data_IF_159359090230
#
_entry.id   IF_159359090230
#
_cell.length_a   1.000
_cell.length_b   1.000
_cell.length_c   1.000
_cell.angle_alpha   90.00
_cell.angle_beta   90.00
_cell.angle_gamma   90.00
#
_symmetry.space_group_name_H-M   'P 1'
#
loop_
_entity.id
_entity.type
_entity.pdbx_description
1 polymer ?
#
# COMPACT_ATOMS: atom_id res chain seq x y z
N UNK A 1 1.24 10.03 45.83
CA UNK A 1 2.16 9.01 46.57
C UNK A 1 2.70 8.14 45.61
N UNK A 2 3.77 8.21 45.36
CA UNK A 2 5.26 8.60 46.30
C UNK A 2 6.31 9.25 45.00
N UNK A 3 6.96 10.62 45.97
CA UNK A 3 8.21 10.76 45.68
C UNK A 3 9.02 11.05 44.27
N UNK A 4 9.36 12.63 44.31
CA UNK A 4 10.67 12.75 43.63
C UNK A 4 11.44 12.76 45.06
N UNK A 5 12.91 12.87 44.38
CA UNK A 5 13.85 13.48 45.01
C UNK A 5 15.25 13.43 44.45
N UNK A 6 16.40 14.31 44.46
CA UNK A 6 17.68 14.39 44.23
C UNK A 6 18.29 14.82 43.00
N UNK A 7 19.04 15.94 42.67
CA UNK A 7 19.90 16.77 43.20
C UNK A 7 21.28 16.17 43.17
N UNK A 8 22.12 16.85 42.47
CA UNK A 8 23.58 17.69 42.96
C UNK A 8 24.86 17.33 42.07
N UNK A 9 25.87 18.30 42.16
CA UNK A 9 27.09 18.73 42.39
C UNK A 9 28.41 18.04 40.72
N UNK A 10 28.20 19.36 40.09
CA UNK A 10 29.77 20.12 40.35
C UNK A 10 31.28 19.51 40.05
N UNK A 11 32.20 19.77 39.07
CA UNK A 11 33.54 19.68 39.05
C UNK A 11 34.07 18.47 38.12
N UNK A 12 34.62 19.17 37.60
CA UNK A 12 36.54 19.78 37.57
C UNK A 12 36.96 20.74 36.29
N UNK A 13 37.20 21.85 36.49
CA UNK A 13 38.51 22.28 35.82
C UNK A 13 39.62 22.13 35.69
N UNK A 14 40.65 21.68 34.35
CA UNK A 14 42.22 22.11 34.92
C UNK A 14 42.52 22.89 33.81
N UNK A 15 43.11 23.80 33.77
CA UNK A 15 43.89 24.95 32.92
C UNK A 15 45.67 24.15 32.74
N UNK A 16 46.14 24.46 31.68
CA UNK A 16 47.44 24.48 31.73
C UNK A 16 47.79 25.67 30.48
N UNK A 17 48.71 26.06 30.59
CA UNK A 17 49.07 26.81 29.49
C UNK A 17 50.57 27.04 28.94
N UNK A 18 50.72 27.68 27.82
CA UNK A 18 52.06 27.74 27.56
C UNK A 18 51.98 28.13 25.85
N UNK A 19 52.04 29.14 25.39
CA UNK A 19 53.12 30.41 25.34
C UNK A 19 54.11 30.61 24.61
N UNK A 20 53.77 31.26 23.18
CA UNK A 20 54.79 31.88 22.22
C UNK A 20 54.22 32.28 21.42
N UNK A 21 55.02 33.72 21.60
CA UNK A 21 54.23 35.22 20.34
C UNK A 21 55.53 35.07 19.18
N UNK A 22 55.21 35.10 18.30
CA UNK A 22 56.54 35.86 17.19
C UNK A 22 55.44 36.53 16.21
N UNK A 23 55.48 37.75 16.63
CA UNK A 23 55.03 38.85 15.56
C UNK A 23 56.01 39.13 14.53
N UNK A 24 55.23 39.52 13.07
CA UNK A 24 56.00 40.49 12.24
C UNK A 24 55.52 40.29 10.76
N UNK A 25 54.26 41.45 10.70
CA UNK A 25 53.48 42.10 9.93
C UNK A 25 54.24 42.78 8.57
N UNK A 26 54.06 43.49 7.32
CA UNK A 26 53.24 42.55 6.29
C UNK A 26 53.88 42.26 5.02
N UNK A 27 53.30 41.67 4.30
CA UNK A 27 53.50 41.51 2.82
C UNK A 27 51.75 41.79 1.76
N UNK A 28 52.40 42.48 1.30
CA UNK A 28 50.97 43.46 -0.13
C UNK A 28 50.67 41.86 -0.83
N UNK A 29 49.50 41.85 -1.09
CA UNK A 29 48.62 41.72 -2.90
C UNK A 29 49.13 40.36 -3.71
N UNK A 30 48.22 39.54 -3.91
CA UNK A 30 47.35 39.44 -4.88
C UNK A 30 46.73 38.20 -4.84
N UNK A 31 45.34 38.65 -5.28
CA UNK A 31 44.14 37.46 -5.71
C UNK A 31 44.51 36.17 -6.01
N UNK A 32 43.40 35.63 -5.23
CA UNK A 32 42.45 34.24 -6.24
C UNK A 32 41.32 33.83 -5.30
N UNK A 33 39.88 33.90 -5.53
CA UNK A 33 39.29 33.38 -5.10
C UNK A 33 39.14 32.14 -5.50
N UNK A 34 39.50 30.93 -4.95
CA UNK A 34 38.51 29.56 -4.94
C UNK A 34 37.74 28.95 -3.72
N UNK A 35 36.93 30.34 -3.32
CA UNK A 35 36.27 29.73 -2.36
C UNK A 35 34.17 29.76 -2.41
N UNK A 36 33.62 28.65 -3.23
CA UNK A 36 32.57 28.38 -3.64
C UNK A 36 32.85 27.61 -4.87
N UNK A 37 32.17 26.26 -5.02
CA UNK A 37 31.50 25.72 -5.96
C UNK A 37 31.43 23.99 -5.33
N UNK A 38 31.13 24.01 -4.02
CA UNK A 38 30.77 21.93 -3.90
C UNK A 38 29.25 21.87 -2.89
N UNK A 39 28.59 22.72 -3.56
CA UNK A 39 26.96 22.91 -2.65
C UNK A 39 26.00 22.50 -3.88
N UNK A 40 26.32 22.58 -5.53
CA UNK A 40 24.93 22.46 -6.48
C UNK A 40 24.90 21.02 -6.73
N UNK A 41 25.54 20.36 -6.63
CA UNK A 41 24.93 18.83 -6.94
C UNK A 41 23.60 17.52 -5.96
N UNK A 42 24.05 18.10 -4.90
CA UNK A 42 23.34 17.02 -4.07
C UNK A 42 22.07 17.30 -4.68
N UNK A 43 21.72 18.82 -4.65
CA UNK A 43 20.06 19.37 -4.82
C UNK A 43 19.72 19.22 -5.70
N UNK A 44 20.30 19.09 -6.87
CA UNK A 44 19.87 18.69 -8.07
C UNK A 44 19.54 16.82 -8.40
N UNK A 45 20.66 16.22 -7.80
CA UNK A 45 20.65 14.80 -8.01
C UNK A 45 19.37 14.56 -7.07
N UNK A 46 18.58 15.15 -6.09
CA UNK A 46 17.25 14.60 -4.94
C UNK A 46 16.35 14.97 -5.47
N UNK A 47 15.94 16.46 -6.28
CA UNK A 47 15.08 16.63 -7.05
C UNK A 47 14.91 15.79 -8.16
N UNK A 48 15.81 15.33 -9.20
CA UNK A 48 15.33 14.98 -10.45
C UNK A 48 14.68 13.46 -10.06
N UNK A 49 16.00 12.65 -8.61
CA UNK A 49 15.30 11.21 -8.22
C UNK A 49 14.15 11.26 -7.49
N UNK A 50 13.76 12.26 -7.16
CA UNK A 50 12.22 12.49 -6.59
C UNK A 50 11.17 12.15 -7.35
N UNK A 51 11.03 13.34 -8.38
CA UNK A 51 10.90 13.37 -9.72
C UNK A 51 10.90 12.54 -10.49
N UNK A 52 11.46 11.40 -10.64
CA UNK A 52 11.81 10.33 -11.47
C UNK A 52 10.67 9.29 -10.54
N UNK A 53 10.77 9.33 -9.26
CA UNK A 53 10.49 7.82 -8.24
C UNK A 53 8.39 8.35 -8.24
N UNK A 54 8.50 10.04 -8.54
CA UNK A 54 7.09 10.46 -8.37
C UNK A 54 5.95 10.27 -9.66
N UNK A 55 7.39 10.00 -10.48
CA UNK A 55 6.60 10.04 -12.11
C UNK A 55 6.15 8.37 -12.45
N UNK A 56 7.25 7.48 -12.00
CA UNK A 56 7.05 6.52 -11.79
C UNK A 56 5.65 5.67 -11.02
N UNK A 57 5.60 6.22 -9.82
CA UNK A 57 4.37 6.15 -9.16
C UNK A 57 2.89 6.44 -9.70
N UNK A 58 3.02 7.23 -10.11
CA UNK A 58 1.98 7.94 -11.22
C UNK A 58 1.26 6.59 -12.17
N UNK A 59 2.73 6.64 -13.01
CA UNK A 59 2.73 5.69 -14.38
C UNK A 59 1.41 4.27 -13.49
N UNK A 60 2.48 3.62 -12.67
CA UNK A 60 1.64 2.84 -11.79
C UNK A 60 0.86 2.64 -11.58
N UNK A 61 -0.20 3.72 -10.38
CA UNK A 61 -1.48 4.20 -10.37
C UNK A 61 -1.96 4.50 -11.48
N UNK A 62 -1.57 4.71 -12.71
CA UNK A 62 -2.22 5.05 -13.88
C UNK A 62 -3.05 3.67 -14.69
N UNK A 63 -1.57 2.93 -14.34
CA UNK A 63 -1.56 1.46 -14.59
C UNK A 63 -2.90 0.71 -14.44
N UNK A 64 -2.64 0.24 -12.58
CA UNK A 64 -3.30 0.15 -11.86
C UNK A 64 -4.91 0.00 -12.05
N UNK A 65 -5.09 1.58 -12.34
CA UNK A 65 -6.76 2.34 -12.52
C UNK A 65 -7.24 1.84 -13.53
N UNK A 66 -6.88 1.95 -14.94
CA UNK A 66 -6.95 1.55 -16.18
C UNK A 66 -7.11 -0.06 -16.28
N UNK A 67 -6.54 -1.24 -15.27
CA UNK A 67 -6.59 -2.42 -15.40
C UNK A 67 -7.85 -2.83 -14.27
N UNK A 68 -8.44 -1.96 -13.06
CA UNK A 68 -9.54 -2.47 -12.34
C UNK A 68 -10.89 -1.89 -13.54
N UNK A 69 -10.36 -1.03 -13.99
CA UNK A 69 -11.73 -0.43 -15.02
C UNK A 69 -11.73 -1.20 -16.42
N UNK A 70 -10.68 -2.17 -16.56
CA UNK A 70 -11.21 -2.85 -17.31
C UNK A 70 -11.64 -4.14 -17.29
N UNK A 71 -11.17 -4.68 -16.46
CA UNK A 71 -11.70 -5.64 -15.33
C UNK A 71 -13.28 -5.38 -14.90
N UNK A 72 -13.85 -4.31 -14.77
CA UNK A 72 -14.70 -4.24 -13.53
C UNK A 72 -15.11 -2.75 -14.17
N UNK A 73 -15.54 -2.96 -15.49
CA UNK A 73 -16.24 -1.08 -16.08
C UNK A 73 -17.20 -0.54 -15.69
N UNK A 74 -18.06 -0.98 -14.67
CA UNK A 74 -18.76 -0.66 -13.79
C UNK A 74 -18.38 -0.09 -12.14
N UNK A 75 -17.04 0.02 -12.16
CA UNK A 75 -16.55 0.31 -10.81
C UNK A 75 -16.52 1.76 -11.00
N UNK A 76 -17.11 2.14 -9.82
CA UNK A 76 -16.44 3.13 -8.84
C UNK A 76 -15.98 4.14 -8.62
N UNK A 77 -15.32 5.30 -8.07
CA UNK A 77 -14.29 5.60 -7.12
C UNK A 77 -14.44 5.25 -5.68
N UNK A 78 -15.56 5.01 -5.00
CA UNK A 78 -15.54 3.85 -3.80
C UNK A 78 -15.41 2.44 -4.34
N UNK A 79 -15.50 2.17 -5.36
CA UNK A 79 -14.57 0.41 -5.68
C UNK A 79 -13.36 0.65 -5.73
N UNK A 80 -12.60 2.04 -6.39
CA UNK A 80 -11.39 1.98 -6.64
C UNK A 80 -10.93 2.55 -5.66
N UNK A 81 -11.41 2.77 -4.24
CA UNK A 81 -10.76 3.72 -3.25
C UNK A 81 -10.50 1.94 -2.38
N UNK A 82 -11.64 1.20 -2.31
CA UNK A 82 -11.41 -0.46 -2.04
C UNK A 82 -10.52 -1.12 -2.61
N UNK A 83 -10.28 -0.79 -3.39
CA UNK A 83 -9.05 -1.81 -4.56
C UNK A 83 -7.71 -1.04 -4.27
N UNK A 84 -7.28 0.45 -3.64
CA UNK A 84 -6.14 0.73 -3.36
C UNK A 84 -6.00 0.26 -1.94
N UNK A 85 -7.31 0.37 -1.12
CA UNK A 85 -7.26 0.22 0.39
C UNK A 85 -6.80 -1.46 0.34
N UNK A 86 -7.11 -2.45 -0.21
CA UNK A 86 -6.80 -3.49 -0.07
C UNK A 86 -5.35 -3.72 -0.37
N UNK A 87 -4.72 -3.38 -1.48
CA UNK A 87 -3.34 -3.43 -1.37
C UNK A 87 -2.12 -2.62 -0.33
N UNK A 88 -2.66 -1.44 -0.05
CA UNK A 88 -1.97 -0.92 1.44
C UNK A 88 -2.24 -1.96 2.81
N UNK A 89 -3.31 -1.87 2.55
CA UNK A 89 -4.06 -2.91 4.42
C UNK A 89 -3.91 -4.55 3.92
N UNK A 90 -4.07 -4.77 3.37
CA UNK A 90 -3.58 -6.82 3.08
C UNK A 90 -5.22 -7.16 3.35
N UNK A 91 -5.44 -8.14 3.25
CA UNK A 91 -6.55 -9.04 4.17
C UNK A 91 -6.41 -8.60 5.71
N UNK A 92 -7.48 -7.90 6.40
CA UNK A 92 -7.37 -7.12 7.53
C UNK A 92 -7.27 -7.73 8.95
N UNK A 93 -7.24 -7.31 9.68
CA UNK A 93 -6.32 -7.66 11.08
C UNK A 93 -7.50 -8.35 12.15
N UNK A 94 -8.61 -8.94 11.65
CA UNK A 94 -9.25 -9.69 12.64
C UNK A 94 -9.88 -11.26 12.05
N UNK A 95 -9.15 -12.52 12.13
CA UNK A 95 -9.39 -13.73 11.67
C UNK A 95 -9.24 -13.94 13.33
N UNK A 96 -10.49 -14.04 13.99
CA UNK A 96 -10.83 -14.40 15.35
C UNK A 96 -10.56 -15.95 15.71
N UNK A 97 -10.34 -16.48 15.05
CA UNK A 97 -10.09 -18.14 14.99
C UNK A 97 -9.66 -18.86 13.60
N UNK A 98 -9.27 -19.57 13.23
CA UNK A 98 -8.42 -20.54 12.21
C UNK A 98 -10.05 -20.68 11.79
N UNK A 99 -10.70 -22.17 12.77
CA UNK A 99 -11.74 -22.34 12.73
C UNK A 99 -13.08 -21.85 12.38
N UNK A 100 -12.93 -20.42 13.39
CA UNK A 100 -14.08 -19.29 12.61
C UNK A 100 -13.77 -19.18 10.98
N UNK A 101 -12.97 -18.58 10.64
CA UNK A 101 -12.46 -18.72 9.00
C UNK A 101 -13.05 -19.57 8.47
N UNK A 102 -12.58 -20.85 8.41
CA UNK A 102 -13.18 -22.09 7.87
C UNK A 102 -14.79 -21.56 8.04
N UNK A 103 -15.37 -21.96 8.90
CA UNK A 103 -16.78 -22.16 9.08
C UNK A 103 -17.84 -20.67 8.22
N UNK A 104 -16.91 -20.03 7.70
CA UNK A 104 -17.19 -18.45 7.33
C UNK A 104 -16.78 -19.15 5.68
N UNK A 105 -15.86 -19.39 5.37
CA UNK A 105 -15.28 -20.21 4.00
C UNK A 105 -16.57 -21.15 3.57
N UNK A 106 -16.43 -22.18 4.67
CA UNK A 106 -17.41 -22.64 4.01
C UNK A 106 -19.00 -22.56 3.99
N UNK A 107 -19.54 -21.63 4.70
CA UNK A 107 -20.86 -20.62 4.41
C UNK A 107 -21.34 -20.61 3.27
N UNK A 108 -20.00 -19.16 3.15
CA UNK A 108 -20.12 -18.53 1.73
C UNK A 108 -19.52 -19.30 0.54
N UNK A 109 -19.06 -20.89 0.10
CA UNK A 109 -18.94 -21.59 -0.69
C UNK A 109 -20.03 -22.27 -0.69
N UNK A 110 -20.96 -22.42 -0.17
CA UNK A 110 -22.29 -23.33 0.14
C UNK A 110 -23.55 -21.96 -0.35
N UNK A 111 -23.13 -20.81 0.21
CA UNK A 111 -24.44 -19.60 -0.49
C UNK A 111 -23.99 -19.08 -1.44
N UNK A 112 -22.96 -18.76 -2.61
CA UNK A 112 -22.89 -18.29 -3.28
C UNK A 112 -22.70 -18.89 -4.59
N UNK A 113 -23.73 -18.49 -5.66
CA UNK A 113 -24.08 -19.52 -7.15
C UNK A 113 -23.78 -18.45 -8.04
N UNK A 114 -23.07 -17.17 -8.03
CA UNK A 114 -22.87 -16.15 -8.81
C UNK A 114 -21.20 -15.79 -8.37
N UNK A 115 -20.33 -15.44 -9.22
CA UNK A 115 -18.62 -15.49 -9.04
C UNK A 115 -18.20 -14.32 -10.21
N UNK A 116 -17.81 -13.30 -9.90
CA UNK A 116 -16.62 -12.83 -11.03
C UNK A 116 -15.73 -13.75 -11.70
N UNK A 117 -16.28 -13.64 -13.29
CA UNK A 117 -15.72 -14.04 -14.20
C UNK A 117 -13.49 -13.62 -13.72
N UNK A 118 -13.61 -12.97 -13.11
CA UNK A 118 -11.94 -12.46 -12.90
C UNK A 118 -11.38 -13.86 -11.54
N UNK A 119 -10.32 -14.63 -12.35
CA UNK A 119 -10.21 -15.29 -11.33
C UNK A 119 -9.54 -14.86 -10.51
N UNK A 120 -8.28 -14.30 -10.70
CA UNK A 120 -7.57 -13.62 -9.52
C UNK A 120 -7.20 -12.15 -10.73
N UNK A 121 -6.36 -11.81 -9.36
CA UNK A 121 -6.44 -9.91 -9.67
C UNK A 121 -5.25 -9.85 -8.88
N UNK A 122 -3.99 -8.89 -8.73
CA UNK A 122 -3.13 -8.09 -8.13
C UNK A 122 -3.94 -6.87 -7.59
N UNK A 123 -3.91 -6.30 -6.49
CA UNK A 123 -4.51 -5.34 -5.99
C UNK A 123 -3.56 -4.34 -5.49
N UNK A 124 -4.16 -2.77 -5.73
CA UNK A 124 -2.68 -1.35 -5.61
C UNK A 124 -2.04 -1.28 -5.91
N UNK A 125 -1.30 -0.12 -5.79
CA UNK A 125 0.02 0.03 -6.53
C UNK A 125 0.79 -1.06 -6.78
N UNK A 126 1.26 -1.93 -5.60
CA UNK A 126 2.02 -2.38 -5.82
C UNK A 126 1.84 -4.02 -6.15
N UNK A 127 0.75 -4.18 -5.94
CA UNK A 127 0.19 -5.66 -6.25
C UNK A 127 0.76 -6.61 -5.37
N UNK A 128 1.27 -6.40 -3.91
CA UNK A 128 1.29 -7.03 -3.31
C UNK A 128 0.40 -8.24 -2.29
N UNK A 129 -0.81 -8.06 -2.74
CA UNK A 129 -1.64 -8.84 -2.45
C UNK A 129 -2.85 -8.82 -3.83
N UNK A 130 -2.84 -10.52 -3.85
CA UNK A 130 -3.87 -10.65 -5.25
C UNK A 130 -5.53 -11.20 -3.87
N UNK A 131 -6.03 -10.81 -5.32
CA UNK A 131 -7.67 -11.02 -4.81
C UNK A 131 -7.87 -12.43 -5.42
N UNK A 132 -8.41 -13.78 -5.10
CA UNK A 132 -8.68 -15.10 -5.41
C UNK A 132 -9.65 -15.31 -5.32
N UNK A 133 -10.30 -15.28 -6.30
CA UNK A 133 -12.17 -15.37 -6.58
C UNK A 133 -12.48 -17.18 -5.69
N UNK A 134 -13.14 -17.26 -4.95
CA UNK A 134 -13.73 -18.34 -4.43
C UNK A 134 -14.55 -19.09 -5.41
N UNK A 135 -14.56 -19.11 -6.71
CA UNK A 135 -14.96 -20.24 -7.92
C UNK A 135 -14.06 -20.81 -8.24
N UNK A 136 -12.44 -20.69 -7.38
CA UNK A 136 -11.47 -21.57 -7.93
C UNK A 136 -11.48 -22.60 -6.88
N UNK A 137 -12.13 -22.94 -5.53
CA UNK A 137 -12.52 -23.32 -4.52
C UNK A 137 -13.58 -23.92 -4.91
N UNK A 138 -14.88 -23.45 -5.53
CA UNK A 138 -15.67 -24.16 -5.50
C UNK A 138 -16.07 -24.98 -6.54
N UNK A 139 -15.17 -24.80 -7.73
CA UNK A 139 -14.72 -26.11 -8.72
C UNK A 139 -13.67 -26.61 -8.79
N UNK A 140 -13.37 -27.11 -7.24
CA UNK A 140 -12.41 -28.31 -6.82
C UNK A 140 -10.80 -27.55 -7.55
N UNK A 141 -10.52 -26.27 -8.50
CA UNK A 141 -8.94 -25.84 -8.64
C UNK A 141 -8.30 -26.12 -7.53
N UNK A 142 -8.56 -24.78 -6.57
CA UNK A 142 -7.82 -24.93 -5.52
C UNK A 142 -8.61 -25.70 -3.90
N UNK A 143 -7.66 -26.20 -3.51
CA UNK A 143 -8.22 -27.05 -2.03
C UNK A 143 -9.01 -25.60 -0.98
N UNK A 144 -10.08 -25.57 -0.74
CA UNK A 144 -10.59 -24.75 0.58
C UNK A 144 -9.41 -24.71 1.54
N UNK A 145 -8.81 -25.58 2.06
CA UNK A 145 -7.74 -25.28 3.05
C UNK A 145 -6.46 -24.79 2.72
N UNK A 146 -5.99 -25.49 1.71
CA UNK A 146 -4.65 -24.21 0.84
C UNK A 146 -5.00 -23.06 0.56
N UNK A 147 -6.47 -22.52 0.18
CA UNK A 147 -6.67 -21.21 0.22
C UNK A 147 -6.96 -20.68 1.17
N UNK A 148 -7.65 -20.75 2.62
CA UNK A 148 -7.49 -20.08 3.82
C UNK A 148 -6.34 -20.39 4.69
N UNK A 149 -5.45 -21.15 4.68
CA UNK A 149 -4.25 -21.36 4.94
C UNK A 149 -3.03 -19.98 4.67
N UNK A 150 -3.14 -19.79 3.25
CA UNK A 150 -2.68 -19.09 2.44
C UNK A 150 -3.19 -17.61 2.48
N UNK A 151 -5.03 -17.31 3.24
CA UNK A 151 -4.97 -16.39 3.29
C UNK A 151 -4.34 -16.01 5.08
N UNK A 152 -4.94 -16.66 6.09
CA UNK A 152 -4.40 -16.50 7.21
C UNK A 152 -2.82 -16.44 7.34
N UNK A 153 -2.10 -17.12 6.49
CA UNK A 153 -1.13 -16.39 6.71
C UNK A 153 -0.71 -14.95 6.62
N UNK A 154 -1.28 -14.79 5.44
CA UNK A 154 -1.57 -13.04 4.65
C UNK A 154 -1.99 -12.12 5.74
N UNK A 155 -2.85 -12.58 6.34
CA UNK A 155 -3.69 -11.74 7.22
C UNK A 155 -2.65 -11.31 8.46
N UNK A 156 -2.09 -12.50 9.11
CA UNK A 156 -0.68 -12.75 9.97
C UNK A 156 0.43 -11.82 9.68
N UNK A 157 0.36 -11.64 8.66
CA UNK A 157 1.63 -11.13 8.19
C UNK A 157 1.43 -9.70 7.42
N UNK A 158 0.14 -9.36 7.50
CA UNK A 158 0.02 -7.91 6.86
C UNK A 158 0.51 -6.40 7.85
N UNK A 159 1.42 -5.99 7.46
CA UNK A 159 1.75 -4.69 8.02
C UNK A 159 1.46 -3.38 6.98
N UNK A 160 -0.06 -2.88 7.83
CA UNK A 160 -0.69 -2.02 7.39
C UNK A 160 0.08 -0.83 7.54
N UNK A 161 -0.08 0.68 6.61
CA UNK A 161 0.38 1.78 6.86
C UNK A 161 -0.50 2.59 7.82
N UNK A 162 0.14 3.64 8.72
CA UNK A 162 -0.46 4.01 9.69
C UNK A 162 -1.76 5.83 9.02
N UNK A 163 -2.55 5.78 9.98
CA UNK A 163 -3.70 6.44 8.68
C UNK A 163 -3.38 8.02 7.96
N UNK A 164 -2.73 8.49 8.91
CA UNK A 164 -1.90 9.58 8.02
C UNK A 164 -0.80 9.23 6.78
N UNK A 165 -0.37 8.19 6.56
CA UNK A 165 0.80 7.27 5.53
C UNK A 165 -0.20 7.40 4.19
N UNK A 166 -1.75 6.71 4.81
CA UNK A 166 -2.66 6.02 3.63
C UNK A 166 -3.52 7.56 3.03
N UNK A 167 -4.06 8.26 4.11
CA UNK A 167 -4.46 9.56 3.87
C UNK A 167 -3.89 10.29 2.55
N UNK A 168 -2.46 10.08 2.60
CA UNK A 168 -1.22 10.95 1.86
C UNK A 168 -1.30 10.54 0.86
N UNK A 169 -1.05 8.83 0.49
CA UNK A 169 -0.91 7.73 -0.48
C UNK A 169 -2.46 8.01 -1.45
N UNK A 170 -3.36 7.97 -0.48
CA UNK A 170 -5.16 7.95 -1.43
C UNK A 170 -5.17 9.75 -1.98
N UNK A 171 -4.45 10.66 -1.08
CA UNK A 171 -4.49 11.87 -1.87
C UNK A 171 -3.52 11.79 -3.16
N UNK A 172 -2.53 11.49 -3.52
CA UNK A 172 -1.92 10.84 -4.78
C UNK A 172 -2.53 9.98 -6.01
N UNK A 173 -3.22 8.91 -5.40
CA UNK A 173 -3.77 7.84 -5.96
C UNK A 173 -5.11 8.71 -6.61
N UNK A 174 -5.43 9.66 -6.16
CA UNK A 174 -6.89 10.18 -6.33
C UNK A 174 -6.92 11.35 -7.00
N UNK A 175 -6.05 12.32 -7.52
CA UNK A 175 -5.02 12.79 -8.51
C UNK A 175 -5.13 12.39 -9.61
N UNK A 176 -4.39 11.09 -9.55
CA UNK A 176 -4.01 10.31 -10.96
C UNK A 176 -5.20 9.39 -11.53
N UNK A 177 -6.47 9.26 -10.45
CA UNK A 177 -7.47 8.90 -11.23
C UNK A 177 -8.34 10.12 -11.76
N UNK A 178 -8.49 10.93 -10.89
CA UNK A 178 -9.15 12.18 -11.63
C UNK A 178 -8.62 12.39 -13.04
N UNK A 179 -7.34 12.57 -13.23
CA UNK A 179 -6.60 12.60 -14.67
C UNK A 179 -7.06 11.61 -15.97
N UNK A 180 -7.23 10.38 -15.04
CA UNK A 180 -6.87 9.35 -16.00
C UNK A 180 -8.29 8.92 -16.44
N UNK A 181 -9.40 9.33 -15.62
CA UNK A 181 -10.48 8.48 -15.97
C UNK A 181 -11.89 10.54 -15.07
N UNK A 182 -11.76 10.93 -16.07
CA UNK A 182 -12.67 12.29 -15.88
C UNK A 182 -14.22 12.04 -15.61
N UNK A 183 -14.38 10.82 -16.34
CA UNK A 183 -16.04 10.50 -16.23
C UNK A 183 -16.26 9.51 -15.75
N UNK A 184 -15.34 9.41 -14.36
CA UNK A 184 -16.15 8.17 -13.30
C UNK A 184 -17.83 8.81 -12.81
N UNK A 185 -18.78 7.89 -12.82
CA UNK A 185 -19.81 8.07 -12.33
C UNK A 185 -19.65 9.07 -10.77
N UNK A 186 -20.41 9.70 -10.77
CA UNK A 186 -20.41 10.23 -9.21
C UNK A 186 -19.48 10.68 -8.53
N UNK A 187 -18.11 11.09 -9.12
CA UNK A 187 -16.96 11.53 -8.84
C UNK A 187 -16.39 12.36 -7.68
N UNK A 188 -17.24 13.58 -8.15
CA UNK A 188 -17.39 14.21 -7.04
C UNK A 188 -18.04 14.09 -5.52
N UNK A 189 -19.36 13.25 -5.86
CA UNK A 189 -19.99 12.87 -4.39
C UNK A 189 -18.84 11.54 -3.78
N UNK A 190 -18.90 10.71 -4.34
CA UNK A 190 -17.88 9.72 -3.85
C UNK A 190 -16.90 10.42 -3.12
N UNK A 191 -16.00 11.25 -4.17
CA UNK A 191 -14.70 11.70 -3.05
C UNK A 191 -15.42 12.54 -1.86
N UNK A 192 -16.17 13.40 -2.08
CA UNK A 192 -16.36 13.84 -0.66
C UNK A 192 -16.59 12.75 0.40
N UNK A 193 -17.35 11.80 0.30
CA UNK A 193 -17.84 10.72 1.09
C UNK A 193 -16.84 9.82 1.46
N UNK A 194 -15.57 9.51 0.79
CA UNK A 194 -14.58 9.00 1.01
C UNK A 194 -13.36 10.09 2.33
N UNK A 195 -13.55 11.24 2.10
CA UNK A 195 -12.86 12.43 2.48
C UNK A 195 -13.68 12.59 3.71
N UNK A 196 -14.81 12.66 4.22
CA UNK A 196 -15.72 12.56 5.17
C UNK A 196 -15.32 11.17 5.86
N UNK A 197 -15.94 10.17 5.51
CA UNK A 197 -14.83 8.90 6.34
C UNK A 197 -13.46 8.75 6.60
N UNK A 198 -13.14 9.36 6.35
CA UNK A 198 -11.06 9.04 6.27
C UNK A 198 -11.34 10.41 7.49
N UNK A 199 -11.99 11.61 7.33
CA UNK A 199 -11.87 11.97 8.55
C UNK A 199 -12.08 11.75 10.23
N UNK A 200 -13.02 10.82 9.86
CA UNK A 200 -13.71 10.57 11.31
C UNK A 200 -13.01 9.00 11.66
N UNK A 201 -11.85 8.75 10.87
CA UNK A 201 -11.40 7.16 11.37
C UNK A 201 -11.84 6.34 10.51
N UNK A 202 -12.86 6.38 9.53
CA UNK A 202 -14.10 5.19 9.13
C UNK A 202 -13.17 4.53 8.15
N UNK A 203 -12.40 4.51 7.79
CA UNK A 203 -11.10 3.96 6.51
C UNK A 203 -11.32 2.85 6.15
N UNK A 204 -12.30 2.24 6.30
CA UNK A 204 -12.09 0.48 5.44
C UNK A 204 -13.49 0.58 4.13
N UNK A 205 -12.60 0.10 3.15
CA UNK A 205 -13.33 0.64 2.01
C UNK A 205 -14.51 -0.81 2.02
N UNK A 206 -15.55 -0.33 1.13
CA UNK A 206 -17.26 -1.15 0.96
C UNK A 206 -17.45 -1.41 -0.57
N UNK A 207 -17.39 -2.07 -1.49
CA UNK A 207 -17.94 -2.23 -2.53
C UNK A 207 -18.70 -1.35 -2.60
N UNK A 208 -19.17 -0.99 -3.88
CA UNK A 208 -20.14 0.18 -4.29
C UNK A 208 -21.31 -0.89 -4.65
N UNK A 209 -23.02 -0.55 -4.38
CA UNK A 209 -23.79 -1.91 -4.24
C UNK A 209 -24.06 -1.92 -5.95
N UNK A 210 -23.85 -1.55 -7.19
CA UNK A 210 -23.65 -1.41 -8.43
C UNK A 210 -22.73 -2.86 -8.78
N UNK A 211 -21.07 -2.52 -7.63
CA UNK A 211 -20.31 -3.18 -7.88
C UNK A 211 -20.68 -4.89 -7.50
N UNK A 212 -21.30 -4.77 -6.46
CA UNK A 212 -21.45 -6.55 -5.21
C UNK A 212 -22.69 -7.11 -6.36
N UNK A 213 -24.11 -6.30 -7.13
CA UNK A 213 -24.66 -6.51 -8.04
C UNK A 213 -24.23 -7.54 -9.05
N UNK A 214 -23.19 -6.64 -9.85
CA UNK A 214 -22.53 -6.58 -11.30
C UNK A 214 -21.65 -8.42 -10.47
N UNK A 215 -20.75 -8.02 -10.28
CA UNK A 215 -19.90 -8.96 -10.51
C UNK A 215 -19.88 -10.51 -9.19
N UNK A 216 -20.38 -10.09 -8.40
CA UNK A 216 -20.61 -10.94 -6.81
C UNK A 216 -19.21 -10.82 -6.75
N UNK A 217 -18.65 -10.65 -6.21
CA UNK A 217 -17.10 -10.45 -5.66
C UNK A 217 -16.75 -11.05 -4.35
N UNK A 218 -16.98 -12.38 -4.64
CA UNK A 218 -16.50 -13.68 -3.51
C UNK A 218 -15.04 -14.12 -3.78
N UNK A 219 -13.85 -13.11 -3.11
CA UNK A 219 -12.76 -13.44 -3.17
C UNK A 219 -12.09 -13.30 -1.87
N UNK A 220 -10.57 -14.28 -1.72
CA UNK A 220 -9.88 -14.23 -0.33
C UNK A 220 -8.64 -13.16 -1.11
N UNK A 221 -8.40 -12.22 -0.15
CA UNK A 221 -6.92 -11.67 -0.73
C UNK A 221 -6.02 -12.31 0.14
N UNK A 222 -4.96 -12.75 -0.66
CA UNK A 222 -3.41 -13.62 -0.20
C UNK A 222 -2.14 -12.70 -0.90
N UNK A 223 -1.31 -12.85 0.23
CA UNK A 223 0.04 -12.24 -0.20
C UNK A 223 0.26 -12.64 -1.51
N UNK A 224 1.41 -11.79 -2.29
CA UNK A 224 1.61 -12.20 -3.64
C UNK A 224 2.28 -13.42 -3.56
N UNK A 225 3.32 -13.78 -2.49
CA UNK A 225 4.23 -14.95 -2.68
C UNK A 225 3.59 -15.74 -1.76
N UNK A 226 1.89 -15.92 -1.21
CA UNK A 226 1.40 -17.12 -1.29
C UNK A 226 0.22 -17.50 -2.59
N UNK A 227 0.30 -16.52 -2.98
CA UNK A 227 -0.61 -16.79 -4.70
C UNK A 227 0.15 -17.48 -5.41
N UNK A 228 1.61 -17.35 -6.08
CA UNK A 228 2.69 -18.18 -6.54
C UNK A 228 2.49 -19.03 -6.07
N UNK A 229 2.72 -19.97 -4.78
CA UNK A 229 2.71 -21.10 -4.08
C UNK A 229 1.66 -21.72 -4.61
N UNK A 230 0.40 -21.21 -4.53
CA UNK A 230 -0.98 -21.61 -4.85
C UNK A 230 -0.94 -21.64 -6.22
N UNK A 231 -0.55 -20.58 -7.26
CA UNK A 231 -0.57 -21.21 -8.71
C UNK A 231 0.05 -21.64 -9.17
N UNK A 232 1.43 -21.68 -8.70
CA UNK A 232 2.11 -22.92 -8.74
C UNK A 232 2.21 -24.27 -8.82
N UNK A 233 0.96 -24.92 -7.42
CA UNK A 233 0.44 -26.20 -7.18
C UNK A 233 -0.55 -26.35 -8.04
N UNK A 234 -1.17 -25.49 -8.10
CA UNK A 234 -2.98 -25.74 -8.29
C UNK A 234 -2.95 -25.13 -9.96
N UNK A 235 -3.14 -24.03 -10.07
CA UNK A 235 -3.70 -23.17 -11.19
C UNK A 235 -2.64 -23.79 -12.16
N UNK A 236 -1.87 -23.79 -12.55
CA UNK A 236 -0.72 -23.68 -13.56
C UNK A 236 -0.87 -25.10 -14.30
N UNK A 237 -1.23 -26.30 -13.19
CA UNK A 237 -1.46 -27.12 -13.99
C UNK A 237 -2.99 -27.59 -14.58
N UNK A 238 -3.97 -26.67 -13.57
CA UNK A 238 -5.24 -26.64 -14.44
C UNK A 238 -5.34 -25.87 -16.01
N UNK A 239 -4.72 -24.73 -15.88
CA UNK A 239 -4.56 -24.07 -17.00
C UNK A 239 -4.15 -24.78 -18.35
N UNK A 240 -2.66 -26.28 -18.09
CA UNK A 240 -2.04 -27.07 -19.09
C UNK A 240 -3.06 -27.80 -18.99
N UNK A 241 -3.97 -28.38 -17.91
CA UNK A 241 -5.10 -28.84 -18.43
C UNK A 241 -6.60 -29.05 -19.10
N UNK A 242 -6.39 -27.53 -19.26
CA UNK A 242 -7.43 -26.53 -20.35
C UNK A 242 -8.78 -26.51 -19.53
N UNK A 243 -8.77 -26.76 -17.86
CA UNK A 243 -9.88 -26.20 -16.68
C UNK A 243 -9.53 -24.78 -16.25
N UNK A 244 -9.32 -24.05 -16.96
CA UNK A 244 -9.24 -22.27 -16.20
C UNK A 244 -9.15 -21.81 -18.16
#
# INVERSE_FOLDING_TARGET
MLRLLGEGCDAALNLTSSGEVVTFLPMIMLKSNAMLLLCGCAGLCWAVLACQSGSNQAARIEQAVREELRLHPAATLQDLYKFFFQGAYGPGHMIPDAAAARRFLAMELHASTDFDSVLWQPVGVHGEYVRVNLKLVKEGIIPAEDLLAAFVHSANAASPPALAEWQKEWQTILAVIAAVAPALPAFAEEKTAVEQKLARGEFVGHHSEGYEQRYHPHYRLVSRAKFEQLHKKFLAPAQAAGRL
#
